data_IF_522613446455
#
_entry.id   IF_522613446455
#
_cell.length_a   1.000
_cell.length_b   1.000
_cell.length_c   1.000
_cell.angle_alpha   90.00
_cell.angle_beta   90.00
_cell.angle_gamma   90.00
#
_symmetry.space_group_name_H-M   'P 1'
#
loop_
_entity.id
_entity.type
_entity.pdbx_description
1 polymer ?
#
# COMPACT_ATOMS: atom_id res chain seq x y z
N UNK A 1 18.32 8.90 35.39
CA UNK A 1 18.53 7.61 34.57
C UNK A 1 17.27 6.57 34.33
N UNK A 2 16.19 6.68 33.19
CA UNK A 2 15.43 6.20 32.82
C UNK A 2 15.35 5.45 31.51
N UNK A 3 15.67 4.40 31.19
CA UNK A 3 16.13 3.38 30.01
C UNK A 3 14.95 3.35 29.23
N UNK A 4 15.46 3.58 27.43
CA UNK A 4 15.65 3.11 26.89
C UNK A 4 14.16 1.81 26.50
N UNK A 5 12.68 2.92 26.01
CA UNK A 5 11.79 2.24 25.58
C UNK A 5 11.25 2.78 24.67
N UNK A 6 11.53 3.65 23.57
CA UNK A 6 11.55 3.85 22.36
C UNK A 6 12.01 3.36 21.22
N UNK A 7 11.46 2.22 20.88
CA UNK A 7 12.08 1.26 19.88
C UNK A 7 10.11 0.41 19.11
N UNK A 8 9.86 1.77 17.99
CA UNK A 8 9.30 0.56 17.01
C UNK A 8 7.62 0.05 17.29
N UNK A 9 7.07 1.18 17.35
CA UNK A 9 5.36 1.04 17.26
C UNK A 9 5.08 1.06 15.45
N UNK A 10 5.89 1.71 14.45
CA UNK A 10 5.59 2.27 13.57
C UNK A 10 5.29 1.23 12.16
N UNK A 11 6.11 0.30 12.72
CA UNK A 11 6.36 -1.11 11.38
C UNK A 11 5.02 -1.64 11.48
N UNK A 12 4.51 -2.02 12.38
CA UNK A 12 3.15 -2.44 12.27
C UNK A 12 1.96 -2.05 11.70
N UNK A 13 1.77 -0.80 11.48
CA UNK A 13 0.92 0.51 11.14
C UNK A 13 1.52 0.18 9.44
N UNK A 14 2.35 -0.18 8.87
CA UNK A 14 2.49 0.01 7.67
C UNK A 14 1.91 -0.95 6.75
N UNK A 15 2.31 -2.23 7.53
CA UNK A 15 1.34 -3.77 7.01
C UNK A 15 0.18 -3.52 7.24
N UNK A 16 -0.60 -3.29 8.33
CA UNK A 16 -1.83 -2.82 8.42
C UNK A 16 -2.70 -2.24 7.73
N UNK A 17 -2.26 -0.67 7.24
CA UNK A 17 -2.54 0.25 5.94
C UNK A 17 -2.60 -0.49 5.22
N UNK A 18 -1.36 -1.36 4.33
CA UNK A 18 -1.20 -2.07 3.38
C UNK A 18 -2.49 -3.12 3.00
N UNK A 19 -2.82 -3.94 4.23
CA UNK A 19 -3.95 -4.66 4.50
C UNK A 19 -5.45 -4.20 4.11
N UNK A 20 -5.76 -3.10 4.65
CA UNK A 20 -6.60 -2.22 4.59
C UNK A 20 -6.92 -2.25 2.62
N UNK A 21 -5.24 -1.31 2.33
CA UNK A 21 -5.94 -1.18 1.05
C UNK A 21 -6.38 -2.16 0.07
N UNK A 22 -5.43 -3.55 0.72
CA UNK A 22 -5.82 -4.75 -0.50
C UNK A 22 -7.44 -5.32 0.14
N UNK A 23 -7.75 -5.05 1.02
CA UNK A 23 -9.22 -5.44 1.61
C UNK A 23 -10.35 -4.77 1.25
N UNK A 24 -10.07 -3.51 1.11
CA UNK A 24 -10.59 -2.66 -0.16
C UNK A 24 -11.03 -2.93 -1.45
N UNK A 25 -9.69 -3.11 -2.09
CA UNK A 25 -9.26 -3.44 -3.68
C UNK A 25 -9.83 -4.30 -3.90
N UNK A 26 -10.31 -5.81 -2.91
CA UNK A 26 -10.82 -7.15 -3.00
C UNK A 26 -12.53 -6.93 -2.56
N UNK A 27 -12.93 -5.84 -1.94
CA UNK A 27 -14.75 -5.71 -1.84
C UNK A 27 -14.94 -5.25 -3.29
N UNK A 28 -14.26 -3.90 -3.58
CA UNK A 28 -14.75 -3.29 -4.72
C UNK A 28 -14.57 -4.72 -5.88
N UNK A 29 -13.48 -5.27 -6.09
CA UNK A 29 -13.93 -6.15 -7.13
C UNK A 29 -14.80 -7.24 -7.20
N UNK A 30 -15.28 -7.75 -5.55
CA UNK A 30 -15.86 -8.87 -5.18
C UNK A 30 -18.23 -8.35 -5.18
N UNK A 31 -18.06 -6.79 -5.00
CA UNK A 31 -19.25 -6.00 -4.50
C UNK A 31 -19.56 -5.11 -5.82
N UNK A 32 -20.48 -5.85 -6.95
CA UNK A 32 -21.24 -5.56 -8.07
C UNK A 32 -22.08 -4.36 -7.46
N UNK A 33 -22.33 -4.00 -6.37
CA UNK A 33 -23.15 -2.59 -5.62
C UNK A 33 -22.22 -1.78 -5.66
N UNK A 34 -21.27 -1.87 -5.21
CA UNK A 34 -20.21 -0.60 -5.10
C UNK A 34 -19.78 -0.38 -6.05
N UNK A 35 -19.95 -1.11 -6.94
CA UNK A 35 -19.62 -0.50 -8.70
C UNK A 35 -20.76 0.10 -9.59
N UNK A 36 -21.81 -0.42 -8.81
CA UNK A 36 -23.19 0.19 -9.72
C UNK A 36 -23.11 1.71 -9.13
N UNK A 37 -23.00 2.25 -7.99
CA UNK A 37 -23.35 3.46 -7.46
C UNK A 37 -22.25 4.46 -7.84
N UNK A 38 -22.05 5.37 -7.84
CA UNK A 38 -21.41 6.86 -8.38
C UNK A 38 -20.72 7.29 -6.94
N UNK A 39 -21.82 7.40 -6.02
CA UNK A 39 -21.20 7.98 -4.78
C UNK A 39 -20.81 6.96 -3.82
N UNK A 40 -21.30 5.61 -3.53
CA UNK A 40 -20.07 4.93 -2.90
C UNK A 40 -18.95 4.30 -3.67
N UNK A 41 -18.59 4.52 -5.16
CA UNK A 41 -17.03 4.45 -5.78
C UNK A 41 -16.61 5.74 -5.50
N UNK A 42 -16.87 6.73 -5.56
CA UNK A 42 -16.44 8.16 -5.25
C UNK A 42 -15.72 8.20 -3.49
N UNK A 43 -16.43 7.77 -2.62
CA UNK A 43 -16.16 7.51 -1.07
C UNK A 43 -15.17 7.09 -1.20
N UNK A 44 -15.06 5.31 -1.62
CA UNK A 44 -14.30 4.27 -1.61
C UNK A 44 -13.18 4.75 -2.39
N UNK A 45 -12.73 5.38 -3.39
CA UNK A 45 -11.69 5.86 -4.08
C UNK A 45 -10.97 6.78 -3.71
N UNK A 46 -11.83 7.92 -2.77
CA UNK A 46 -11.07 8.77 -1.90
C UNK A 46 -10.65 8.19 -0.80
N UNK A 47 -11.06 6.79 0.28
CA UNK A 47 -10.41 6.47 0.88
C UNK A 47 -9.33 5.88 0.51
N UNK A 48 -9.60 5.08 -0.38
CA UNK A 48 -7.90 4.00 -1.13
C UNK A 48 -6.81 4.96 -1.38
N UNK A 49 -6.80 6.15 -1.67
CA UNK A 49 -6.45 6.83 -2.39
C UNK A 49 -5.66 7.79 -1.06
N UNK A 50 -6.62 7.90 -0.09
CA UNK A 50 -6.13 8.10 1.27
C UNK A 50 -4.55 7.16 2.28
N UNK A 51 -5.39 6.31 2.35
CA UNK A 51 -4.78 5.00 2.85
C UNK A 51 -3.66 4.50 2.07
N UNK A 52 -3.28 4.64 0.59
CA UNK A 52 -2.35 4.48 -0.32
C UNK A 52 -1.39 5.51 0.07
N UNK A 53 -1.43 6.96 0.09
CA UNK A 53 -0.96 7.73 0.18
C UNK A 53 -0.09 7.72 1.83
N UNK A 54 -0.95 7.54 3.08
CA UNK A 54 -0.26 7.24 4.73
C UNK A 54 0.27 5.80 3.94
N UNK A 55 0.35 4.99 2.90
CA UNK A 55 1.30 3.36 3.16
C UNK A 55 2.53 4.35 2.56
N UNK A 56 2.60 4.80 1.29
CA UNK A 56 3.90 5.38 1.21
C UNK A 56 4.62 6.22 1.54
N UNK A 57 3.89 7.46 2.32
CA UNK A 57 4.61 8.45 3.34
C UNK A 57 5.36 7.14 4.33
N UNK A 58 4.78 6.54 4.61
CA UNK A 58 4.94 5.66 6.26
C UNK A 58 6.34 4.48 5.74
N UNK A 59 6.10 4.06 4.37
CA UNK A 59 7.54 3.09 3.74
C UNK A 59 8.47 4.49 3.32
N UNK A 60 8.33 5.32 3.10
CA UNK A 60 9.27 6.47 2.63
C UNK A 60 9.88 6.90 3.98
N UNK A 61 9.50 7.49 4.68
CA UNK A 61 9.65 7.69 6.42
C UNK A 61 10.52 6.70 6.83
N UNK A 62 10.35 5.04 6.69
CA UNK A 62 10.91 4.23 7.16
C UNK A 62 12.39 4.05 6.28
N UNK A 63 12.65 3.88 5.10
CA UNK A 63 13.62 3.71 3.90
C UNK A 63 13.99 4.81 4.18
N UNK A 64 13.85 5.96 4.65
CA UNK A 64 15.29 7.39 4.86
C UNK A 64 15.81 7.11 6.38
N UNK A 65 15.10 6.35 7.55
CA UNK A 65 15.33 6.23 8.59
C UNK A 65 16.28 4.83 8.31
N UNK A 66 16.37 4.58 7.72
CA UNK A 66 17.67 3.15 7.33
C UNK A 66 18.10 3.12 6.20
N UNK A 67 18.70 4.53 5.74
CA UNK A 67 19.12 4.93 4.59
C UNK A 67 19.33 3.83 3.08
N UNK A 68 18.42 3.33 3.33
CA UNK A 68 17.85 2.94 2.08
C UNK A 68 18.10 3.56 0.66
N UNK A 69 18.91 2.54 -0.02
CA UNK A 69 19.06 3.32 -1.50
C UNK A 69 18.03 2.92 -2.42
N UNK A 70 17.04 2.58 -2.48
CA UNK A 70 15.99 2.28 -2.81
C UNK A 70 15.16 2.87 -3.11
N UNK A 71 14.77 4.46 -1.72
CA UNK A 71 14.16 5.37 -2.20
C UNK A 71 13.82 5.89 -3.57
N UNK A 72 14.21 6.22 -4.44
CA UNK A 72 14.17 6.59 -5.64
C UNK A 72 13.00 5.58 -6.97
N UNK A 73 13.55 4.43 -6.33
CA UNK A 73 12.87 3.18 -7.28
C UNK A 73 11.30 3.46 -6.90
N UNK A 74 11.16 3.24 -5.53
CA UNK A 74 10.00 3.63 -4.36
C UNK A 74 9.14 4.88 -5.11
N UNK A 75 10.23 5.79 -5.08
CA UNK A 75 9.08 7.45 -5.59
C UNK A 75 8.43 7.30 -6.69
N UNK A 76 9.26 6.21 -7.95
CA UNK A 76 8.38 6.19 -8.95
C UNK A 76 7.37 5.43 -9.07
N UNK A 77 6.94 4.05 -8.39
CA UNK A 77 5.99 3.88 -8.32
C UNK A 77 4.78 4.02 -7.40
N UNK A 78 5.16 4.82 -6.25
CA UNK A 78 4.21 6.14 -5.88
C UNK A 78 3.50 6.92 -6.72
N UNK A 79 4.78 7.45 -7.26
CA UNK A 79 3.67 8.51 -7.84
C UNK A 79 3.23 7.77 -9.45
N UNK A 80 3.14 6.65 -9.84
CA UNK A 80 2.18 6.03 -10.99
C UNK A 80 1.40 5.34 -10.18
N UNK A 81 1.35 4.61 -9.40
CA UNK A 81 0.27 4.17 -8.51
C UNK A 81 -0.79 5.77 -7.82
N UNK A 82 -0.16 6.70 -7.43
CA UNK A 82 -1.24 7.84 -7.11
C UNK A 82 -2.00 8.62 -8.00
N UNK A 83 -1.00 8.79 -9.36
CA UNK A 83 -1.57 8.65 -11.19
C UNK A 83 -2.68 8.24 -11.25
N UNK A 84 -2.25 6.14 -11.52
CA UNK A 84 -3.54 5.74 -11.75
C UNK A 84 -5.06 6.01 -11.09
N UNK A 85 -4.54 5.97 -9.67
CA UNK A 85 -5.56 6.33 -8.45
C UNK A 85 -6.62 7.69 -8.89
N UNK A 86 -5.89 9.31 -9.57
CA UNK A 86 -6.08 10.01 -9.69
C UNK A 86 -7.12 10.10 -10.84
N UNK A 87 -6.60 9.13 -11.56
CA UNK A 87 -7.11 9.06 -13.12
C UNK A 87 -8.52 8.44 -12.59
N UNK A 88 -8.69 7.35 -12.01
CA UNK A 88 -9.62 6.33 -11.81
C UNK A 88 -10.62 7.28 -11.17
N UNK A 89 -10.25 8.17 -10.12
CA UNK A 89 -11.33 9.00 -9.79
C UNK A 89 -12.23 10.30 -10.45
N UNK A 90 -11.08 10.66 -11.33
CA UNK A 90 -11.43 11.61 -12.53
C UNK A 90 -12.66 11.03 -13.19
N UNK A 91 -12.13 9.92 -13.80
CA UNK A 91 -13.27 8.58 -14.84
C UNK A 91 -14.66 8.29 -13.58
N UNK A 92 -14.37 8.02 -12.80
CA UNK A 92 -15.61 8.10 -11.77
C UNK A 92 -16.62 9.20 -11.41
N UNK A 93 -16.29 10.11 -11.91
CA UNK A 93 -16.81 11.60 -11.19
C UNK A 93 -17.11 12.13 -12.54
N UNK A 94 -17.09 11.59 -14.11
CA UNK A 94 -17.43 11.95 -15.31
C UNK A 94 -17.79 10.83 -15.46
N UNK A 95 -18.28 10.08 -15.11
CA UNK A 95 -19.33 8.71 -15.72
C UNK A 95 -19.11 7.71 -16.14
N UNK A 96 -17.47 7.35 -15.82
CA UNK A 96 -17.05 5.87 -16.82
C UNK A 96 -17.72 4.73 -16.13
N UNK A 97 -17.54 3.55 -17.37
CA UNK A 97 -18.19 2.38 -17.24
C UNK A 97 -17.38 1.36 -16.67
N UNK A 98 -18.27 0.78 -15.57
CA UNK A 98 -17.66 -0.25 -14.61
C UNK A 98 -16.81 -1.27 -14.97
N UNK A 99 -16.94 -1.63 -16.30
CA UNK A 99 -15.68 -2.41 -16.87
C UNK A 99 -14.16 -1.86 -16.52
N UNK A 100 -14.10 -0.69 -16.83
CA UNK A 100 -12.82 0.07 -16.79
C UNK A 100 -12.24 0.18 -15.46
N UNK A 101 -13.34 0.68 -14.40
CA UNK A 101 -13.01 0.49 -13.15
C UNK A 101 -12.58 -0.90 -12.63
N UNK A 102 -12.87 -2.02 -13.18
CA UNK A 102 -12.63 -3.12 -12.35
C UNK A 102 -10.96 -3.50 -13.11
N UNK A 103 -11.09 -3.20 -14.26
CA UNK A 103 -9.57 -3.33 -15.00
C UNK A 103 -8.53 -2.52 -14.16
N UNK A 104 -8.84 -1.44 -14.16
CA UNK A 104 -7.76 -0.23 -13.28
C UNK A 104 -7.71 -0.76 -11.88
N UNK A 105 -9.04 -1.34 -10.95
CA UNK A 105 -8.59 -1.99 -9.60
C UNK A 105 -7.75 -3.28 -10.13
N UNK A 106 -7.81 -4.55 -10.34
CA UNK A 106 -7.16 -5.22 -10.94
C UNK A 106 -5.68 -5.11 -10.81
N UNK A 107 -5.22 -4.00 -11.92
CA UNK A 107 -3.76 -3.64 -12.01
C UNK A 107 -3.16 -2.91 -11.13
N UNK A 108 -3.90 -2.20 -10.11
CA UNK A 108 -3.62 -1.29 -9.11
C UNK A 108 -3.56 -2.75 -7.87
N UNK A 109 -4.20 -3.50 -8.39
CA UNK A 109 -4.00 -4.38 -6.72
C UNK A 109 -2.50 -5.46 -7.29
N UNK A 110 -2.20 -5.39 -8.45
CA UNK A 110 -1.20 -6.05 -8.72
C UNK A 110 0.00 -5.77 -8.75
N UNK A 111 0.28 -3.95 -9.16
CA UNK A 111 1.52 -3.54 -8.77
C UNK A 111 1.43 -3.19 -7.41
N UNK A 112 0.27 -2.90 -6.27
CA UNK A 112 0.47 -3.14 -4.89
C UNK A 112 1.63 -3.93 -4.17
N UNK A 113 0.98 -5.33 -5.05
CA UNK A 113 1.55 -6.38 -4.33
C UNK A 113 3.31 -6.94 -4.93
N UNK A 114 3.12 -6.13 -6.02
CA UNK A 114 4.40 -6.14 -6.34
C UNK A 114 5.90 -5.13 -5.92
N UNK A 115 5.31 -4.14 -5.39
CA UNK A 115 6.29 -3.14 -4.85
C UNK A 115 6.14 -3.79 -3.60
N UNK A 116 5.34 -4.19 -2.69
CA UNK A 116 5.38 -4.82 -1.28
C UNK A 116 6.49 -6.11 -1.18
N UNK A 117 6.43 -6.39 -2.56
CA UNK A 117 7.36 -8.44 -2.76
C UNK A 117 8.66 -7.21 -3.10
N UNK A 118 8.65 -6.42 -3.93
CA UNK A 118 10.18 -5.64 -4.14
C UNK A 118 10.33 -5.10 -2.85
N UNK A 119 9.78 -4.32 -1.89
CA UNK A 119 10.16 -3.85 -0.52
C UNK A 119 10.99 -5.03 0.39
N UNK A 120 9.97 -6.10 0.50
CA UNK A 120 10.15 -7.38 1.15
C UNK A 120 12.05 -7.91 0.36
N UNK A 121 12.19 -7.93 -0.49
CA UNK A 121 12.88 -8.65 -1.45
C UNK A 121 14.42 -7.74 -0.93
N UNK A 122 14.10 -5.96 -1.18
CA UNK A 122 15.17 -5.26 -1.31
C UNK A 122 15.91 -4.54 -0.05
N UNK A 123 14.66 -4.25 1.01
CA UNK A 123 14.41 -3.48 1.86
C UNK A 123 14.58 -4.23 2.98
N UNK A 124 14.85 -5.23 2.78
CA UNK A 124 14.68 -6.11 4.04
C UNK A 124 13.86 -6.48 4.94
N UNK A 125 12.72 -5.81 4.41
CA UNK A 125 11.59 -5.73 5.26
C UNK A 125 10.68 -7.09 5.45
N UNK A 126 11.49 -8.03 5.59
CA UNK A 126 11.25 -9.05 6.29
C UNK A 126 11.02 -8.61 7.91
N UNK A 127 9.24 -8.72 8.35
CA UNK A 127 9.16 -9.45 9.34
C UNK A 127 9.39 -9.94 10.60
N UNK A 128 11.07 -10.03 10.63
CA UNK A 128 11.61 -10.66 11.54
C UNK A 128 11.87 -9.57 12.88
N UNK A 129 10.96 -8.48 13.15
CA UNK A 129 11.05 -7.67 13.98
C UNK A 129 9.69 -8.25 14.96
N UNK A 130 9.12 -8.73 15.03
CA UNK A 130 7.89 -9.72 15.37
C UNK A 130 7.79 -11.04 15.81
N UNK A 131 8.95 -11.48 15.72
CA UNK A 131 8.97 -12.92 16.67
C UNK A 131 10.59 -13.38 17.86
N UNK A 132 10.68 -12.83 19.05
CA UNK A 132 12.01 -12.89 19.77
C UNK A 132 12.55 -14.21 19.08
N UNK A 133 12.49 -15.14 18.52
CA UNK A 133 12.96 -16.86 18.62
C UNK A 133 13.11 -17.15 17.14
N UNK A 134 12.90 -16.78 15.98
CA UNK A 134 13.40 -17.45 14.75
C UNK A 134 14.58 -16.71 13.57
N UNK A 135 15.25 -15.90 13.77
CA UNK A 135 16.32 -15.40 13.34
C UNK A 135 17.72 -16.81 13.76
N UNK A 136 17.66 -17.70 13.86
CA UNK A 136 18.22 -18.32 13.90
C UNK A 136 18.55 -19.34 12.90
N UNK A 137 19.99 -19.05 12.28
CA UNK A 137 20.71 -19.72 11.25
C UNK A 137 20.26 -19.02 9.68
N UNK A 138 20.94 -18.27 9.11
CA UNK A 138 21.19 -17.92 7.66
C UNK A 138 22.70 -17.26 8.06
N UNK A 139 23.62 -18.35 8.35
CA UNK A 139 24.67 -18.23 8.21
C UNK A 139 25.14 -19.66 8.57
N UNK A 140 25.17 -20.46 7.10
CA UNK A 140 26.05 -22.29 6.79
C UNK A 140 26.20 -21.88 5.15
#
# INVERSE_FOLDING_TARGET
MASSYYIDKNDQGQDFIYKVIIDDLKLCQKSPEVLASVDLRTELFCELSDYTIKYFNGIERLLRAKNCEHFDALEKYQWSLLQDLSELQWSIEHGCESKMIKETLYSLLIRLNAVKHYLDEKCDFCLCLLLPKSCGNLRA
#
